data_IF_925072535165
#
_entry.id   IF_925072535165
#
_cell.length_a   1.000
_cell.length_b   1.000
_cell.length_c   1.000
_cell.angle_alpha   90.00
_cell.angle_beta   90.00
_cell.angle_gamma   90.00
#
_symmetry.space_group_name_H-M   'P 1'
#
loop_
_entity.id
_entity.type
_entity.pdbx_description
1 polymer ?
#
# COMPACT_ATOMS: atom_id res chain seq x y z
N UNK A 1 -14.67 16.48 -21.33
CA UNK A 1 -14.91 16.76 -20.19
C UNK A 1 -13.03 16.87 -19.28
N UNK A 2 -13.36 18.16 -18.49
CA UNK A 2 -11.73 17.99 -17.64
C UNK A 2 -11.68 16.89 -16.40
N UNK A 3 -10.71 15.92 -16.79
CA UNK A 3 -10.73 15.20 -15.32
C UNK A 3 -9.63 15.80 -14.35
N UNK A 4 -10.28 15.73 -13.20
CA UNK A 4 -9.57 16.38 -12.20
C UNK A 4 -8.40 14.63 -11.52
N UNK A 5 -7.48 15.41 -10.95
CA UNK A 5 -6.37 14.61 -10.66
C UNK A 5 -6.26 15.08 -8.93
N UNK A 6 -5.83 13.80 -8.08
CA UNK A 6 -5.59 13.58 -6.33
C UNK A 6 -4.14 12.91 -6.50
N UNK A 7 -3.43 13.88 -5.61
CA UNK A 7 -2.42 12.77 -5.76
C UNK A 7 -2.59 12.29 -4.24
N UNK A 8 -2.36 11.02 -3.80
CA UNK A 8 -2.11 10.49 -2.13
C UNK A 8 -0.85 9.43 -1.79
N UNK A 9 -0.29 9.74 -0.87
CA UNK A 9 0.63 9.04 -0.53
C UNK A 9 0.11 8.23 0.76
N UNK A 10 0.06 7.04 0.55
CA UNK A 10 -0.14 5.62 1.08
C UNK A 10 1.11 5.49 1.86
N UNK A 11 1.44 5.31 3.20
CA UNK A 11 2.11 4.83 4.45
C UNK A 11 2.01 3.45 5.12
N UNK A 12 2.25 2.27 4.15
CA UNK A 12 1.92 1.12 5.37
C UNK A 12 3.28 0.63 5.95
N UNK A 13 3.03 1.65 7.22
CA UNK A 13 4.86 1.13 8.51
C UNK A 13 4.11 -0.35 8.00
N UNK A 14 5.51 -1.28 8.26
CA UNK A 14 5.58 -2.62 8.58
C UNK A 14 4.84 -3.38 6.94
N UNK A 15 4.44 -3.08 6.15
CA UNK A 15 4.25 -3.88 4.99
C UNK A 15 5.20 -4.67 4.14
N UNK A 16 6.46 -4.44 4.18
CA UNK A 16 7.70 -5.10 3.29
C UNK A 16 8.75 -5.88 4.36
N UNK A 17 8.55 -5.59 5.93
CA UNK A 17 9.80 -6.19 7.14
C UNK A 17 8.96 -7.30 6.97
N UNK A 18 7.65 -8.14 6.63
CA UNK A 18 7.33 -9.19 6.77
C UNK A 18 7.20 -9.51 5.74
N UNK A 19 6.68 -9.07 4.64
CA UNK A 19 6.99 -9.69 3.56
C UNK A 19 8.23 -10.14 2.71
N UNK A 20 8.94 -9.64 3.43
CA UNK A 20 11.09 -9.75 2.68
C UNK A 20 11.46 -10.74 3.70
N UNK A 21 10.53 -10.62 5.26
CA UNK A 21 10.43 -11.55 6.07
C UNK A 21 10.57 -13.60 5.75
N UNK A 22 9.20 -13.36 5.39
CA UNK A 22 8.19 -14.37 4.51
C UNK A 22 9.17 -14.86 3.38
N UNK A 23 9.91 -14.07 2.57
CA UNK A 23 10.53 -14.70 1.45
C UNK A 23 11.68 -15.09 1.94
N UNK A 24 12.15 -14.82 2.54
CA UNK A 24 13.71 -14.69 3.50
C UNK A 24 13.87 -16.22 3.86
N UNK A 25 12.79 -16.50 4.81
CA UNK A 25 12.34 -17.75 5.74
C UNK A 25 11.86 -18.65 4.30
N UNK A 26 10.60 -18.59 3.64
CA UNK A 26 10.25 -19.66 2.79
C UNK A 26 11.97 -20.17 2.14
N UNK A 27 13.06 -19.29 2.23
CA UNK A 27 14.28 -19.98 1.69
C UNK A 27 15.04 -20.15 2.02
N UNK A 28 14.81 -20.26 3.57
CA UNK A 28 15.59 -20.96 4.58
C UNK A 28 15.52 -22.27 4.56
N UNK A 29 16.73 -22.65 4.89
CA UNK A 29 16.69 -24.49 5.15
C UNK A 29 16.07 -24.48 7.02
N UNK A 30 16.46 -23.82 7.63
CA UNK A 30 16.49 -22.97 9.34
C UNK A 30 15.32 -22.24 9.85
N UNK A 31 14.08 -22.51 8.59
CA UNK A 31 12.97 -21.22 8.83
C UNK A 31 12.03 -22.19 10.14
N UNK A 32 11.74 -21.06 11.16
CA UNK A 32 10.55 -21.54 11.80
C UNK A 32 9.57 -21.00 11.47
N UNK A 33 8.69 -22.09 11.29
CA UNK A 33 7.05 -22.21 11.05
C UNK A 33 6.57 -21.31 11.65
N UNK A 34 6.29 -20.45 12.67
CA UNK A 34 6.07 -19.87 13.59
C UNK A 34 6.04 -18.10 12.80
N UNK A 35 7.93 -17.99 12.82
CA UNK A 35 7.96 -17.01 12.31
C UNK A 35 7.46 -16.56 10.38
N UNK A 36 7.19 -17.65 10.04
CA UNK A 36 6.55 -17.59 8.80
C UNK A 36 5.18 -17.45 8.88
N UNK A 37 4.31 -17.92 9.73
CA UNK A 37 3.23 -17.44 9.82
C UNK A 37 2.43 -16.12 10.38
N UNK A 38 3.45 -15.71 11.40
CA UNK A 38 4.09 -14.34 12.08
C UNK A 38 3.72 -13.25 11.04
N UNK A 39 4.77 -13.77 9.90
CA UNK A 39 5.22 -12.44 8.50
C UNK A 39 4.18 -12.86 7.88
N UNK A 40 3.71 -13.88 7.43
CA UNK A 40 2.02 -13.85 6.46
C UNK A 40 0.99 -13.11 7.09
N UNK A 41 0.83 -12.97 7.85
CA UNK A 41 -0.30 -12.39 9.48
C UNK A 41 -0.33 -10.86 9.27
N UNK A 42 0.92 -10.43 8.95
CA UNK A 42 1.54 -9.09 8.83
C UNK A 42 1.00 -8.71 7.98
N UNK A 43 1.84 -9.38 6.53
CA UNK A 43 1.59 -9.14 5.19
C UNK A 43 0.05 -8.88 4.35
N UNK A 44 -0.80 -9.46 5.58
CA UNK A 44 -2.28 -9.81 4.96
C UNK A 44 -3.16 -8.62 5.80
N UNK A 45 -2.55 -7.96 7.00
CA UNK A 45 -3.35 -6.73 7.57
C UNK A 45 -2.58 -5.79 6.44
N UNK A 46 -1.55 -5.70 6.39
CA UNK A 46 -1.15 -4.80 5.60
C UNK A 46 -1.58 -4.56 4.00
N UNK A 47 -1.79 -5.49 3.42
CA UNK A 47 -2.95 -5.62 1.96
C UNK A 47 -4.00 -5.44 2.39
N UNK A 48 -4.69 -5.79 3.64
CA UNK A 48 -6.29 -5.19 3.86
C UNK A 48 -6.07 -3.52 3.99
N UNK A 49 -5.44 -2.96 5.20
CA UNK A 49 -5.23 -1.60 4.59
C UNK A 49 -4.92 -0.90 3.43
N UNK A 50 -4.46 -1.10 2.29
CA UNK A 50 -4.20 -0.57 1.45
C UNK A 50 -5.71 -0.86 0.41
N UNK A 51 -6.21 -2.17 0.54
CA UNK A 51 -7.48 -2.44 0.17
C UNK A 51 -8.75 -1.01 0.66
N UNK A 52 -8.58 -1.07 1.82
CA UNK A 52 -9.58 -0.37 2.52
C UNK A 52 -9.35 1.34 2.01
N UNK A 53 -8.16 1.61 1.68
CA UNK A 53 -7.55 3.23 1.13
C UNK A 53 -8.08 3.07 -0.18
N UNK A 54 -7.57 2.34 -0.93
CA UNK A 54 -7.51 2.17 -2.51
C UNK A 54 -9.72 2.14 -2.23
N UNK A 55 -10.30 1.68 -1.70
CA UNK A 55 -11.82 1.25 -1.83
C UNK A 55 -12.99 2.70 -1.41
N UNK A 56 -12.09 3.07 -0.39
CA UNK A 56 -12.15 4.39 -0.12
C UNK A 56 -12.98 5.71 -0.93
N UNK A 57 -11.63 5.71 -1.66
CA UNK A 57 -11.51 6.11 -2.98
C UNK A 57 -12.27 6.22 -4.37
N UNK A 58 -12.54 4.75 -4.30
CA UNK A 58 -13.43 4.18 -5.62
C UNK A 58 -15.03 4.78 -5.27
N UNK A 59 -15.26 4.53 -4.09
CA UNK A 59 -16.22 4.73 -3.49
C UNK A 59 -17.08 6.37 -3.60
N UNK A 60 -16.14 7.03 -3.99
CA UNK A 60 -15.98 8.38 -3.87
C UNK A 60 -16.08 8.81 -5.44
N UNK A 61 -15.75 7.61 -6.46
CA UNK A 61 -15.53 8.14 -7.99
C UNK A 61 -14.26 8.24 -8.15
N UNK A 62 -13.59 8.00 -7.52
CA UNK A 62 -11.95 8.10 -7.93
C UNK A 62 -11.56 7.21 -8.85
N UNK A 63 -10.94 7.16 -10.00
CA UNK A 63 -10.38 5.81 -10.24
C UNK A 63 -8.88 5.98 -9.92
N UNK A 64 -8.13 4.81 -9.95
CA UNK A 64 -6.54 4.83 -10.08
C UNK A 64 -5.81 4.64 -10.97
N UNK A 65 -5.15 5.90 -11.32
CA UNK A 65 -4.32 5.69 -13.17
C UNK A 65 -2.93 5.82 -12.96
N UNK A 66 -2.52 5.77 -11.50
CA UNK A 66 -0.76 5.19 -11.47
C UNK A 66 -0.70 5.54 -10.53
N UNK A 67 0.24 4.43 -9.82
CA UNK A 67 0.64 4.04 -8.73
C UNK A 67 2.33 4.09 -8.96
N UNK A 68 3.08 5.45 -7.79
CA UNK A 68 4.91 5.04 -8.13
C UNK A 68 5.26 4.41 -6.65
N UNK A 69 5.82 3.88 -6.88
CA UNK A 69 6.93 3.15 -5.83
C UNK A 69 7.89 4.06 -5.09
N UNK A 70 8.22 4.84 -4.01
CA UNK A 70 9.00 5.54 -3.54
C UNK A 70 10.16 3.74 -3.16
N UNK A 71 11.57 4.64 -3.72
CA UNK A 71 12.75 4.22 -2.95
C UNK A 71 13.14 3.89 -1.82
N UNK A 72 12.84 2.86 -1.07
CA UNK A 72 12.85 3.09 0.35
C UNK A 72 14.53 2.29 0.72
N UNK A 73 14.94 3.25 1.60
CA UNK A 73 16.49 3.60 1.64
C UNK A 73 16.65 2.05 2.52
N UNK A 74 18.21 1.68 2.79
CA UNK A 74 17.98 0.52 3.25
C UNK A 74 17.85 0.04 4.70
N UNK A 75 17.71 1.52 5.34
CA UNK A 75 17.26 1.26 6.72
C UNK A 75 15.15 1.46 6.88
N UNK A 76 14.87 2.07 5.72
CA UNK A 76 13.36 1.98 5.47
C UNK A 76 12.89 1.55 4.61
N UNK A 77 14.11 0.01 3.93
CA UNK A 77 13.42 -0.37 2.86
C UNK A 77 11.79 -1.80 2.95
N UNK A 78 11.58 -1.12 4.23
CA UNK A 78 10.31 -2.01 4.92
C UNK A 78 9.02 -1.58 5.23
N UNK A 79 9.08 -0.07 4.67
CA UNK A 79 7.76 0.39 4.68
C UNK A 79 7.11 0.66 3.48
N UNK A 80 5.95 -0.03 3.04
CA UNK A 80 5.02 0.80 1.68
C UNK A 80 4.92 2.10 1.64
N UNK A 81 5.53 2.70 1.27
CA UNK A 81 5.63 4.15 0.93
C UNK A 81 4.84 4.01 -0.77
N UNK A 82 3.42 4.25 -0.72
CA UNK A 82 3.12 4.36 -2.46
C UNK A 82 2.13 5.70 -2.51
N UNK A 83 2.49 6.10 -4.06
CA UNK A 83 1.78 7.46 -4.16
C UNK A 83 0.77 7.22 -5.37
N UNK A 84 -0.52 6.90 -4.83
CA UNK A 84 -1.66 6.63 -6.10
C UNK A 84 -1.64 8.18 -6.53
N UNK A 85 -2.01 8.14 -7.90
CA UNK A 85 -2.55 9.38 -8.64
C UNK A 85 -3.86 8.88 -8.95
N UNK A 86 -4.72 9.57 -8.68
CA UNK A 86 -6.63 9.13 -8.36
C UNK A 86 -6.91 10.72 -9.44
N UNK A 87 -8.27 10.08 -10.73
CA UNK A 87 -8.95 10.56 -11.43
C UNK A 87 -10.50 10.71 -11.01
N UNK A 88 -11.09 11.75 -11.11
CA UNK A 88 -12.24 11.96 -11.53
C UNK A 88 -13.35 12.70 -12.23
N UNK A 89 -14.51 12.02 -12.74
CA UNK A 89 -14.96 13.13 -13.81
C UNK A 89 -16.29 13.92 -12.72
N UNK A 90 -16.24 13.13 -11.67
CA UNK A 90 -17.19 14.10 -11.02
C UNK A 90 -16.57 14.97 -10.38
N UNK A 91 -16.76 16.32 -10.70
CA UNK A 91 -16.18 17.73 -9.98
C UNK A 91 -16.89 18.00 -8.96
N UNK A 92 -18.24 17.36 -8.38
CA UNK A 92 -18.55 17.98 -7.33
C UNK A 92 -17.99 17.42 -5.83
N UNK A 93 -17.74 18.50 -5.32
CA UNK A 93 -17.41 18.43 -3.75
C UNK A 93 -15.41 18.45 -3.69
N UNK A 94 -14.57 19.21 -3.69
CA UNK A 94 -13.35 18.75 -3.15
C UNK A 94 -13.09 20.18 -2.49
N UNK A 95 -13.73 21.09 -2.27
CA UNK A 95 -13.22 22.02 -0.54
C UNK A 95 -13.50 21.53 0.79
N UNK A 96 -12.52 20.54 0.97
CA UNK A 96 -12.13 19.86 2.38
C UNK A 96 -11.88 21.07 3.34
N UNK A 97 -11.92 21.15 4.10
CA UNK A 97 -11.72 22.14 5.21
C UNK A 97 -10.89 21.54 6.16
#
# INVERSE_FOLDING_TARGET
MSKRYIVRTIYLANFYRPSAEMTRQRHSENASTETLVGAMRRTEIANQALEEELNAFAEKGYELVNVLHHPTGRESAFDLLITGIFSTENAEDDTVD
#
